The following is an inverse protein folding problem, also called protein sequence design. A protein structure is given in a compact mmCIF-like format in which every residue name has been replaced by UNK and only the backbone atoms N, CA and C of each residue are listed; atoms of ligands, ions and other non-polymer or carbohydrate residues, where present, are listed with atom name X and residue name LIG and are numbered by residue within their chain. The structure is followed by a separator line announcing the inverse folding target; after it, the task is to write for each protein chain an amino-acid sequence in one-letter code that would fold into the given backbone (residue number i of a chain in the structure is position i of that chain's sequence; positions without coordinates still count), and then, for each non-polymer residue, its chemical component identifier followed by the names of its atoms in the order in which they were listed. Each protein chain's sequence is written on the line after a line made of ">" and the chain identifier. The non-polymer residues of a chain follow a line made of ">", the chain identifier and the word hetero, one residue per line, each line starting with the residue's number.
data_IF_219200470471
#
_entry.id   IF_219200470471
#
_cell.length_a   1.000
_cell.length_b   1.000
_cell.length_c   1.000
_cell.angle_alpha   90.00
_cell.angle_beta   90.00
_cell.angle_gamma   90.00
#
_symmetry.space_group_name_H-M   'P 1'
#
loop_
_entity.id
_entity.type
_entity.pdbx_description
1 polymer ?
#
# COMPACT_ATOMS: atom_id res chain seq x y z
N UNK A 1 -10.34 16.92 1.47
CA UNK A 1 -9.69 16.55 2.98
C UNK A 1 -8.99 15.30 2.39
N UNK A 2 -7.44 16.06 2.04
CA UNK A 2 -6.29 15.30 1.76
C UNK A 2 -5.18 14.71 2.85
N UNK A 3 -5.51 13.69 3.70
CA UNK A 3 -4.63 13.15 4.70
C UNK A 3 -3.12 13.08 3.61
N UNK A 4 -2.52 14.19 3.94
CA UNK A 4 -1.08 14.00 4.00
C UNK A 4 -0.16 13.39 5.24
N UNK A 5 -0.32 11.89 5.23
CA UNK A 5 0.43 11.14 6.44
C UNK A 5 2.22 11.81 5.96
N UNK A 6 3.06 12.17 6.63
CA UNK A 6 4.36 12.70 6.98
C UNK A 6 5.03 11.21 7.47
N UNK A 7 6.17 10.50 6.73
CA UNK A 7 6.19 9.07 6.60
C UNK A 7 7.71 9.23 7.62
N UNK A 8 7.82 8.34 8.63
CA UNK A 8 9.38 7.82 9.20
C UNK A 8 9.55 6.55 9.02
N UNK A 9 10.75 6.38 8.20
CA UNK A 9 11.04 4.61 7.53
C UNK A 9 11.09 3.59 8.83
N UNK A 10 10.17 2.55 9.12
CA UNK A 10 10.33 1.67 10.16
C UNK A 10 10.97 0.18 9.49
N UNK A 11 11.08 0.26 8.53
CA UNK A 11 11.76 -0.89 8.06
C UNK A 11 13.06 -0.45 6.86
N UNK A 12 14.17 -0.98 7.19
CA UNK A 12 15.18 -0.69 6.54
C UNK A 12 16.14 -1.39 4.92
N UNK A 13 15.11 -2.69 4.81
CA UNK A 13 15.29 -3.26 3.70
C UNK A 13 14.60 -2.80 2.88
N UNK A 14 13.08 -2.14 3.09
CA UNK A 14 12.59 -1.81 1.88
C UNK A 14 12.36 -0.30 1.53
N UNK A 15 13.34 -0.43 0.49
CA UNK A 15 14.12 1.32 0.54
C UNK A 15 12.82 2.22 0.07
N UNK A 16 11.54 2.29 -0.53
CA UNK A 16 10.91 3.09 -1.16
C UNK A 16 9.51 2.50 -0.23
N UNK A 17 8.58 2.75 0.81
CA UNK A 17 7.29 2.37 1.23
C UNK A 17 6.48 3.75 1.17
N UNK A 18 5.80 3.96 0.38
CA UNK A 18 4.67 5.31 0.60
C UNK A 18 3.49 5.28 1.76
N UNK A 19 3.23 3.86 2.05
CA UNK A 19 1.87 3.80 2.65
C UNK A 19 1.62 2.00 3.72
N UNK A 20 1.91 2.61 4.95
CA UNK A 20 1.40 0.98 5.64
C UNK A 20 0.13 1.25 5.92
N UNK A 21 -0.65 0.02 5.89
CA UNK A 21 -2.20 0.07 6.23
C UNK A 21 -1.86 -1.12 7.73
N UNK A 22 -2.01 -0.35 8.52
CA UNK A 22 -1.82 -1.18 9.83
C UNK A 22 -2.51 -0.05 11.07
N UNK A 23 -3.70 -1.48 11.59
CA UNK A 23 -4.49 -0.70 12.86
C UNK A 23 -3.69 -1.23 14.29
N UNK A 24 -4.28 -0.17 14.86
CA UNK A 24 -3.54 -0.21 16.24
C UNK A 24 -3.67 -1.28 17.18
N UNK A 25 -4.83 -1.86 16.62
CA UNK A 25 -5.54 -3.42 17.57
C UNK A 25 -5.73 -4.13 16.11
N UNK A 26 -4.78 -4.25 15.16
CA UNK A 26 -4.01 -5.57 14.90
C UNK A 26 -5.56 -5.89 13.37
N UNK A 27 -6.53 -5.69 13.89
CA UNK A 27 -7.69 -6.54 12.75
C UNK A 27 -8.34 -5.18 12.02
N UNK A 28 -9.19 -5.53 11.37
CA UNK A 28 -10.04 -4.69 10.20
C UNK A 28 -9.87 -3.32 9.75
N UNK A 29 -8.69 -3.06 9.13
CA UNK A 29 -8.78 -2.01 8.60
C UNK A 29 -9.32 -1.96 7.21
N UNK A 30 -10.26 -0.32 6.84
CA UNK A 30 -10.91 -0.05 5.67
C UNK A 30 -10.46 0.51 4.60
N UNK A 31 -9.98 0.97 3.55
CA UNK A 31 -9.81 1.62 2.91
C UNK A 31 -11.20 1.42 1.64
N UNK A 32 -11.77 2.71 1.86
CA UNK A 32 -12.55 3.52 0.06
C UNK A 32 -12.47 5.02 -0.28
N UNK A 33 -12.82 4.64 -1.74
CA UNK A 33 -12.83 5.74 -2.21
C UNK A 33 -11.20 6.42 -2.42
N UNK A 34 -10.26 6.00 -2.51
CA UNK A 34 -9.25 6.38 -2.12
C UNK A 34 -8.18 5.77 -2.65
N UNK A 35 -7.12 6.59 -3.77
CA UNK A 35 -5.85 5.73 -3.75
C UNK A 35 -4.22 6.29 -3.39
N UNK A 36 -3.77 4.63 -3.48
CA UNK A 36 -2.32 4.95 -3.31
C UNK A 36 -1.46 5.26 -3.99
N UNK A 37 -0.59 6.16 -4.01
CA UNK A 37 0.56 6.64 -5.38
C UNK A 37 1.52 6.44 -4.84
N UNK A 38 2.50 5.61 -5.38
CA UNK A 38 4.18 6.00 -5.50
C UNK A 38 4.99 6.23 -6.54
N UNK A 39 5.19 7.21 -6.88
CA UNK A 39 5.71 8.04 -7.78
C UNK A 39 7.07 7.88 -8.07
N UNK A 40 7.37 6.74 -7.17
CA UNK A 40 9.09 6.14 -7.29
C UNK A 40 9.35 5.49 -8.52
N UNK A 41 10.17 6.64 -9.59
CA UNK A 41 10.17 6.18 -10.91
C UNK A 41 10.73 4.84 -10.68
N UNK A 42 10.43 4.17 -12.02
CA UNK A 42 11.20 3.04 -12.35
C UNK A 42 12.69 2.11 -11.72
N UNK A 43 12.98 3.33 -12.23
CA UNK A 43 15.09 4.11 -12.16
C UNK A 43 15.21 3.79 -10.52
N UNK A 44 14.66 4.00 -9.61
CA UNK A 44 15.00 3.81 -7.90
C UNK A 44 14.75 2.69 -7.18
N UNK A 45 14.30 1.47 -8.11
CA UNK A 45 14.16 -0.41 -7.50
C UNK A 45 12.48 -0.37 -6.81
N UNK A 46 12.81 -1.11 -6.03
CA UNK A 46 11.66 -1.27 -5.11
C UNK A 46 10.93 -0.10 -4.36
N UNK A 47 9.47 0.07 -5.49
CA UNK A 47 8.26 1.10 -4.68
C UNK A 47 7.34 0.65 -4.50
N UNK A 48 7.10 0.23 -3.15
CA UNK A 48 5.96 -0.20 -2.74
C UNK A 48 4.68 0.98 -2.24
N UNK A 49 3.83 1.02 -3.10
CA UNK A 49 2.94 1.52 -3.20
C UNK A 49 2.14 1.69 -1.63
N UNK A 50 1.51 0.24 -1.54
CA UNK A 50 0.96 -0.07 0.04
C UNK A 50 1.48 -1.51 0.66
N UNK A 51 1.58 -1.16 2.02
CA UNK A 51 1.97 -2.61 2.92
C UNK A 51 0.93 -2.93 3.52
N UNK A 52 0.17 -4.25 3.86
CA UNK A 52 -1.54 -4.37 4.36
C UNK A 52 -0.53 -5.49 5.37
N UNK A 53 -0.52 -4.98 6.87
CA UNK A 53 0.16 -6.23 7.86
C UNK A 53 -1.30 -6.65 8.48
N UNK A 54 -2.26 -5.97 8.62
CA UNK A 54 -3.30 -6.38 9.51
C UNK A 54 -4.32 -7.17 9.11
N UNK A 55 -4.99 -7.86 10.11
CA UNK A 55 -6.23 -8.79 9.82
C UNK A 55 -7.46 -7.95 9.55
N UNK A 56 -8.28 -9.11 8.25
CA UNK A 56 -9.65 -8.70 7.92
C UNK A 56 -9.58 -7.35 7.14
N UNK A 57 -8.66 -6.93 6.62
CA UNK A 57 -8.18 -5.92 5.51
C UNK A 57 -8.94 -5.68 4.71
N UNK A 58 -10.20 -4.39 4.17
CA UNK A 58 -11.20 -4.27 3.14
C UNK A 58 -10.63 -3.65 2.31
N UNK A 59 -10.21 -3.27 0.83
CA UNK A 59 -10.25 -2.25 -0.07
C UNK A 59 -11.07 -2.19 -0.88
N UNK A 60 -12.11 -1.46 -1.29
CA UNK A 60 -13.15 -1.02 -1.90
C UNK A 60 -13.34 0.22 -2.72
N UNK A 61 -13.23 -0.04 -3.98
CA UNK A 61 -13.11 1.13 -5.06
C UNK A 61 -12.04 1.81 -4.80
N UNK A 62 -10.58 1.42 -4.76
CA UNK A 62 -9.73 1.99 -4.35
C UNK A 62 -8.42 1.67 -5.48
N UNK A 63 -7.15 2.66 -5.81
CA UNK A 63 -6.71 2.00 -6.41
C UNK A 63 -5.16 2.50 -5.96
N UNK A 64 -4.10 1.31 -6.09
CA UNK A 64 -3.00 1.23 -6.29
C UNK A 64 -1.75 1.75 -7.02
N UNK A 65 -1.30 2.44 -7.25
CA UNK A 65 -0.33 2.74 -8.60
C UNK A 65 1.01 2.38 -8.04
N UNK A 66 1.99 2.21 -8.80
CA UNK A 66 3.43 2.18 -8.38
C UNK A 66 4.14 2.43 -9.59
N UNK A 67 5.19 1.39 -9.26
CA UNK A 67 6.14 0.41 -10.51
C UNK A 67 6.66 -0.90 -10.16
N UNK A 68 7.70 -0.66 -9.31
CA UNK A 68 8.33 -2.06 -9.19
C UNK A 68 7.37 -2.28 -7.36
N UNK A 69 7.25 -3.56 -7.00
CA UNK A 69 6.40 -4.25 -6.12
C UNK A 69 5.23 -3.54 -5.45
N UNK A 70 4.64 -2.64 -6.17
CA UNK A 70 3.48 -2.05 -6.15
C UNK A 70 2.37 -2.24 -5.02
N UNK A 71 2.26 -3.81 -4.64
CA UNK A 71 1.15 -4.13 -3.70
C UNK A 71 2.73 -5.42 -2.70
N UNK A 72 2.53 -5.26 -1.63
CA UNK A 72 3.00 -6.04 -0.73
C UNK A 72 2.45 -6.48 0.19
N UNK A 73 1.36 -7.68 0.00
CA UNK A 73 0.62 -8.39 1.02
C UNK A 73 1.39 -9.13 1.92
N UNK A 74 1.82 -8.75 3.38
CA UNK A 74 2.79 -9.56 3.98
C UNK A 74 2.41 -10.68 4.35
N UNK A 75 1.47 -10.52 4.89
CA UNK A 75 0.24 -11.53 5.78
C UNK A 75 -1.08 -11.39 6.13
N UNK A 76 -2.11 -12.53 6.62
CA UNK A 76 -3.20 -12.18 7.35
C UNK A 76 -4.08 -12.17 6.34
N UNK A 77 -5.69 -11.86 6.27
CA UNK A 77 -6.84 -12.03 5.32
C UNK A 77 -7.22 -10.73 4.73
N UNK A 78 -6.82 -10.90 3.61
CA UNK A 78 -7.14 -9.35 3.05
C UNK A 78 -8.26 -9.40 1.80
N UNK A 79 -9.08 -8.21 1.76
CA UNK A 79 -9.79 -8.45 0.76
C UNK A 79 -9.70 -7.35 -0.20
N UNK A 80 -10.45 -7.38 -1.51
CA UNK A 80 -9.66 -6.42 -2.79
C UNK A 80 -11.34 -6.14 -3.35
N UNK A 81 -11.92 -5.26 -3.78
CA UNK A 81 -12.76 -5.73 -4.65
C UNK A 81 -12.97 -4.22 -5.41
N UNK A 82 -13.90 -4.18 -6.49
CA UNK A 82 -13.31 -2.66 -7.29
C UNK A 82 -12.02 -1.95 -7.34
N UNK A 83 -11.04 -2.54 -6.80
CA UNK A 83 -9.60 -2.14 -7.20
C UNK A 83 -8.93 -2.28 -8.13
N UNK A 84 -8.57 -1.05 -8.33
CA UNK A 84 -7.56 -1.30 -9.55
C UNK A 84 -5.58 -1.07 -8.80
N UNK A 85 -5.18 -1.79 -9.56
CA UNK A 85 -3.66 -1.92 -8.97
C UNK A 85 -2.85 -1.94 -10.19
N UNK A 86 -1.98 -1.14 -10.28
CA UNK A 86 -0.99 -0.53 -11.30
C UNK A 86 0.32 -0.90 -11.13
N UNK A 87 1.12 -1.60 -11.51
CA UNK A 87 2.86 -1.39 -11.48
C UNK A 87 3.42 -2.38 -12.87
N UNK A 88 4.66 -2.01 -12.70
CA UNK A 88 5.63 -2.81 -13.87
C UNK A 88 5.92 -3.94 -13.76
N UNK A 89 6.12 -4.69 -14.78
CA UNK A 89 6.88 -5.86 -14.91
C UNK A 89 8.68 -5.43 -14.16
N UNK A 90 9.28 -6.58 -13.60
CA UNK A 90 10.33 -6.03 -13.24
C UNK A 90 11.30 -6.14 -14.47
#
# INVERSE_FOLDING_TARGET
>A
MLYRFSFVPLYPDLKQVLVKAACAGGDGFIARYISFVNTAGPSKGQAVALIVTADKSVFYRCSIIGYQDTLYTLSNRQFYRETDIYGTKT
#
